data_IF_380508471539
#
_entry.id   IF_380508471539
#
_cell.length_a   1.000
_cell.length_b   1.000
_cell.length_c   1.000
_cell.angle_alpha   90.00
_cell.angle_beta   90.00
_cell.angle_gamma   90.00
#
_symmetry.space_group_name_H-M   'P 1'
#
loop_
_entity.id
_entity.type
_entity.pdbx_description
1 polymer ?
#
# COMPACT_ATOMS: atom_id res chain seq x y z
N UNK A 1 -10.87 29.43 11.58
CA UNK A 1 -11.54 28.64 11.77
C UNK A 1 -10.60 27.32 11.89
N UNK A 2 -9.63 26.81 11.62
CA UNK A 2 -9.36 26.06 12.24
C UNK A 2 -9.22 25.07 11.59
N UNK A 3 -8.50 24.29 11.35
CA UNK A 3 -8.46 23.56 10.73
C UNK A 3 -7.52 22.23 11.27
N UNK A 4 -7.86 22.11 12.70
CA UNK A 4 -7.07 21.05 13.42
C UNK A 4 -7.70 19.82 12.72
N UNK A 5 -8.71 19.38 12.23
CA UNK A 5 -8.78 18.31 11.28
C UNK A 5 -8.36 18.09 10.32
N UNK A 6 -7.72 19.29 9.32
CA UNK A 6 -7.07 19.08 8.21
C UNK A 6 -5.81 18.64 8.51
N UNK A 7 -5.25 18.86 9.55
CA UNK A 7 -4.21 18.57 10.32
C UNK A 7 -3.68 17.59 10.68
N UNK A 8 -4.71 16.69 11.14
CA UNK A 8 -4.69 15.41 11.42
C UNK A 8 -4.92 14.69 10.15
N UNK A 9 -5.84 15.05 9.34
CA UNK A 9 -5.69 13.91 8.05
C UNK A 9 -4.79 13.88 7.38
N UNK A 10 -4.05 14.76 7.09
CA UNK A 10 -2.21 14.63 6.63
C UNK A 10 -1.91 13.99 7.49
N UNK A 11 -1.89 14.12 8.66
CA UNK A 11 -1.05 13.22 9.76
C UNK A 11 -0.83 11.75 9.21
N UNK A 12 -2.24 11.54 9.05
CA UNK A 12 -3.13 10.16 9.05
C UNK A 12 -3.12 10.08 7.22
N UNK A 13 -3.18 10.69 6.70
CA UNK A 13 -2.43 10.58 5.27
C UNK A 13 -0.91 9.88 4.94
N UNK A 14 -0.24 10.21 5.58
CA UNK A 14 1.27 10.23 5.62
C UNK A 14 1.68 9.01 6.18
N UNK A 15 1.17 8.56 7.02
CA UNK A 15 0.71 7.05 7.67
C UNK A 15 -0.20 6.31 7.26
N UNK A 16 -0.81 6.43 6.07
CA UNK A 16 -1.66 5.41 5.82
C UNK A 16 -0.86 5.22 4.16
N UNK A 17 0.16 6.20 4.12
CA UNK A 17 0.95 5.95 2.65
C UNK A 17 2.43 4.85 3.25
N UNK A 18 2.21 5.18 4.16
CA UNK A 18 3.84 4.39 4.78
C UNK A 18 3.46 2.96 4.97
N UNK A 19 2.00 2.75 5.67
CA UNK A 19 1.69 1.91 5.60
C UNK A 19 1.46 0.84 4.54
N UNK A 20 0.96 1.32 3.31
CA UNK A 20 0.80 1.07 1.99
C UNK A 20 2.38 0.70 1.44
N UNK A 21 2.92 1.20 1.03
CA UNK A 21 4.14 1.14 0.76
C UNK A 21 4.91 0.14 1.71
N UNK A 22 4.89 -0.37 2.65
CA UNK A 22 5.42 -1.28 3.56
C UNK A 22 5.05 -2.68 3.19
N UNK A 23 3.60 -2.59 3.14
CA UNK A 23 2.41 -3.44 2.69
C UNK A 23 3.44 -4.13 1.72
N UNK A 24 3.33 -3.30 0.25
CA UNK A 24 3.83 -3.67 -0.91
C UNK A 24 4.63 -4.51 -0.99
N UNK A 25 6.36 -3.85 0.12
CA UNK A 25 7.17 -4.37 0.24
C UNK A 25 7.40 -5.71 0.67
N UNK A 26 6.64 -6.07 1.72
CA UNK A 26 6.09 -7.24 2.64
C UNK A 26 5.92 -8.06 1.65
N UNK A 27 4.86 -8.01 0.71
CA UNK A 27 4.12 -8.81 0.01
C UNK A 27 5.19 -9.28 -0.98
N UNK A 28 5.84 -8.15 -1.48
CA UNK A 28 6.81 -8.16 -2.84
C UNK A 28 7.84 -9.46 -2.09
N UNK A 29 8.45 -8.96 -1.13
CA UNK A 29 8.92 -9.92 -0.83
C UNK A 29 8.62 -11.38 -0.53
N UNK A 30 7.39 -11.77 0.03
CA UNK A 30 7.36 -12.89 0.41
C UNK A 30 6.31 -13.82 -0.70
N UNK A 31 5.68 -12.72 -1.45
CA UNK A 31 4.64 -13.66 -2.30
C UNK A 31 5.05 -13.29 -3.73
N UNK A 32 5.56 -12.13 -4.10
CA UNK A 32 4.99 -12.08 -5.57
C UNK A 32 7.10 -12.35 -5.56
N UNK A 33 7.81 -11.68 -5.36
CA UNK A 33 8.88 -11.73 -5.14
C UNK A 33 9.55 -10.86 -6.62
N UNK A 34 9.18 -10.78 -7.10
CA UNK A 34 9.48 -9.94 -8.22
C UNK A 34 8.10 -8.34 -8.46
N UNK A 35 9.11 -7.18 -8.42
CA UNK A 35 8.47 -6.30 -9.34
C UNK A 35 6.86 -6.46 -10.37
N UNK A 36 7.89 -7.06 -11.68
CA UNK A 36 7.09 -7.24 -12.62
C UNK A 36 6.01 -8.24 -12.28
N UNK A 37 5.99 -8.92 -11.74
CA UNK A 37 5.28 -10.28 -11.33
C UNK A 37 4.15 -9.54 -10.22
N UNK A 38 4.34 -8.69 -9.86
CA UNK A 38 3.33 -7.97 -8.58
C UNK A 38 2.45 -7.23 -9.35
N UNK A 39 3.53 -6.32 -10.30
CA UNK A 39 2.72 -5.49 -10.75
C UNK A 39 1.73 -6.04 -12.34
N UNK A 40 2.07 -7.13 -12.60
CA UNK A 40 0.94 -8.33 -13.55
C UNK A 40 0.23 -8.89 -12.46
N UNK A 41 0.00 -9.22 -11.60
CA UNK A 41 -0.50 -9.94 -10.65
C UNK A 41 -1.75 -8.52 -10.06
N UNK A 42 -1.13 -7.41 -9.91
CA UNK A 42 -2.39 -6.74 -9.04
C UNK A 42 -3.16 -5.94 -10.10
N UNK A 43 -2.21 -5.72 -11.35
CA UNK A 43 -3.08 -5.06 -12.55
C UNK A 43 -2.80 -3.57 -12.72
N UNK A 44 -1.04 -3.27 -11.96
CA UNK A 44 -0.94 -2.04 -12.15
C UNK A 44 0.42 -1.95 -12.93
N UNK A 45 -0.12 -0.68 -13.30
CA UNK A 45 1.40 -0.25 -14.32
C UNK A 45 2.70 -0.15 -13.69
N UNK A 46 3.98 -0.78 -13.96
CA UNK A 46 4.99 -0.24 -13.01
C UNK A 46 5.73 0.76 -12.60
N UNK A 47 5.29 2.02 -12.99
CA UNK A 47 5.27 3.13 -12.77
C UNK A 47 4.83 3.64 -11.64
N UNK A 48 3.19 3.22 -11.91
CA UNK A 48 2.24 3.53 -10.42
C UNK A 48 2.85 2.25 -9.54
N UNK A 49 3.42 0.64 -9.72
CA UNK A 49 4.07 0.23 -8.30
C UNK A 49 5.00 0.89 -7.68
N UNK A 50 6.22 1.41 -8.50
CA UNK A 50 7.23 2.05 -7.73
C UNK A 50 6.60 3.45 -6.77
N UNK A 51 5.77 4.23 -7.46
CA UNK A 51 5.04 5.51 -7.06
C UNK A 51 4.33 4.88 -5.43
N UNK A 52 3.98 3.71 -5.79
CA UNK A 52 3.32 3.19 -4.13
C UNK A 52 4.30 3.08 -3.74
N UNK A 53 5.51 2.67 -3.65
CA UNK A 53 6.72 2.10 -3.07
C UNK A 53 7.47 3.61 -3.10
N UNK A 54 7.40 4.39 -2.93
CA UNK A 54 8.06 5.95 -3.01
C UNK A 54 6.67 6.56 -1.88
N UNK A 55 5.68 6.49 -2.01
CA UNK A 55 4.31 7.46 -1.58
C UNK A 55 4.80 8.17 0.02
N UNK A 56 4.44 9.40 -0.12
CA UNK A 56 4.49 10.08 0.73
C UNK A 56 3.09 10.32 1.82
N UNK A 57 2.08 10.29 0.54
CA UNK A 57 1.01 10.82 1.21
C UNK A 57 -0.30 9.98 0.14
N UNK A 58 -1.12 10.22 0.78
CA UNK A 58 -2.02 9.27 -0.20
C UNK A 58 -3.01 9.64 -1.40
N UNK A 59 -2.57 9.44 -2.65
CA UNK A 59 -3.50 9.82 -3.94
C UNK A 59 -4.51 9.08 -3.91
N UNK A 60 -5.52 9.29 -4.68
CA UNK A 60 -6.22 8.33 -5.33
C UNK A 60 -5.60 6.97 -5.99
N UNK A 61 -4.16 7.34 -6.94
CA UNK A 61 -3.44 6.09 -7.44
C UNK A 61 -3.29 4.91 -6.17
N UNK A 62 -2.37 5.46 -5.34
CA UNK A 62 -2.13 4.75 -4.26
C UNK A 62 -3.36 4.04 -3.19
N UNK A 63 -4.28 4.44 -3.55
CA UNK A 63 -5.89 4.24 -2.73
C UNK A 63 -5.86 2.79 -3.20
N UNK A 64 -6.36 3.32 -4.97
CA UNK A 64 -6.43 2.31 -5.86
C UNK A 64 -5.50 0.99 -5.59
N UNK A 65 -4.33 1.49 -5.33
CA UNK A 65 -3.48 0.61 -5.49
C UNK A 65 -3.81 -0.57 -4.01
N UNK A 66 -3.79 0.02 -3.07
CA UNK A 66 -3.83 -0.23 -1.86
C UNK A 66 -4.93 -1.05 -2.39
N UNK A 67 -6.20 -1.42 -2.49
CA UNK A 67 -7.54 -1.81 -2.45
C UNK A 67 -7.05 -2.71 -3.36
N UNK A 68 -6.51 -3.14 -4.44
CA UNK A 68 -6.09 -4.06 -5.40
C UNK A 68 -5.07 -5.25 -4.70
N UNK A 69 -4.29 -4.29 -3.70
CA UNK A 69 -3.76 -5.42 -3.23
C UNK A 69 -4.57 -5.61 -1.82
N UNK A 70 -5.64 -5.41 -1.09
CA UNK A 70 -6.23 -5.97 -0.58
C UNK A 70 -6.79 -7.09 -0.86
N UNK A 71 -7.47 -6.66 -1.76
CA UNK A 71 -8.14 -8.02 -2.66
C UNK A 71 -7.66 -8.91 -3.22
N UNK A 72 -6.66 -9.15 -3.94
CA UNK A 72 -5.33 -9.94 -3.64
C UNK A 72 -5.54 -10.83 -2.77
N UNK A 73 -5.17 -10.46 -1.91
CA UNK A 73 -4.89 -11.06 -0.33
C UNK A 73 -6.29 -11.44 -0.07
N UNK A 74 -7.50 -10.93 -0.02
CA UNK A 74 -8.78 -11.75 0.44
C UNK A 74 -8.92 -13.03 0.09
N UNK A 75 -8.40 -12.99 -1.62
CA UNK A 75 -8.81 -13.56 -2.94
C UNK A 75 -7.77 -15.21 -2.36
N UNK A 76 -6.94 -14.79 -2.26
CA UNK A 76 -5.82 -15.57 -2.09
C UNK A 76 -5.10 -16.35 -0.99
N UNK A 77 -6.10 -15.90 0.48
CA UNK A 77 -6.11 -16.29 1.78
C UNK A 77 -4.99 -15.74 2.19
N UNK A 78 -4.59 -14.97 2.21
CA UNK A 78 -2.61 -14.24 2.65
C UNK A 78 -3.22 -13.75 3.67
N UNK A 79 -2.52 -14.13 4.89
CA UNK A 79 -2.62 -13.28 6.27
C UNK A 79 -2.06 -12.16 6.60
N UNK A 80 -2.74 -10.91 5.93
CA UNK A 80 -1.85 -9.55 6.15
C UNK A 80 -1.77 -9.02 7.73
N UNK A 81 -2.66 -10.35 8.56
CA UNK A 81 -2.43 -9.32 10.53
C UNK A 81 -0.82 -9.38 10.49
N UNK A 82 -0.58 -10.99 9.83
CA UNK A 82 0.97 -11.02 10.07
C UNK A 82 1.73 -9.87 9.79
N UNK A 83 1.66 -9.33 8.61
CA UNK A 83 2.67 -8.21 8.47
C UNK A 83 1.99 -7.12 9.19
N UNK A 84 1.01 -6.71 9.00
CA UNK A 84 0.15 -5.80 10.15
C UNK A 84 0.85 -5.66 11.88
N UNK A 85 1.23 -7.05 12.34
CA UNK A 85 1.79 -6.99 13.34
C UNK A 85 3.24 -6.61 13.80
N UNK A 86 3.66 -6.73 12.34
CA UNK A 86 5.07 -6.05 12.54
C UNK A 86 5.21 -5.04 11.94
N UNK A 87 4.56 -4.11 11.63
CA UNK A 87 4.94 -2.82 10.87
C UNK A 87 4.77 -1.96 12.51
N UNK A 88 5.43 -0.91 12.49
CA UNK A 88 5.78 -0.18 13.86
C UNK A 88 6.06 1.48 12.87
#
# INVERSE_FOLDING_TARGET
MIRPSTFIAEETDMEEARLTAYLFQKLLDAVFLTEHNMARQLGLSYKVLRRVQKAQRMTQRTADAMERLLQYCVRNQIPLDRYLSEYR
#
